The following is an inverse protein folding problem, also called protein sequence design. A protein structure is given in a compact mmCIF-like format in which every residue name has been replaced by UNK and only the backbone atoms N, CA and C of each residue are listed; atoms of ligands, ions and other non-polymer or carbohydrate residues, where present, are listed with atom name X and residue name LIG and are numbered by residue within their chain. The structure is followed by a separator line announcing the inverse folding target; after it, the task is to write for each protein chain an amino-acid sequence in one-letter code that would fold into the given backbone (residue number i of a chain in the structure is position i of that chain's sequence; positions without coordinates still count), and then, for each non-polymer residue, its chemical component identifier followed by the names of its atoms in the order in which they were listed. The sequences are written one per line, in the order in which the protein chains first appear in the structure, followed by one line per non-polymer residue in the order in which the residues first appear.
data_IF_049417490989
#
_entry.id   IF_049417490989
#
_cell.length_a   1.000
_cell.length_b   1.000
_cell.length_c   1.000
_cell.angle_alpha   90.00
_cell.angle_beta   90.00
_cell.angle_gamma   90.00
#
_symmetry.space_group_name_H-M   'P 1'
#
loop_
_entity.id
_entity.type
_entity.pdbx_description
1 polymer ?
#
# COMPACT_ATOMS: atom_id res chain seq x y z
N UNK A 1 -11.35 5.38 17.43
CA UNK A 1 -11.32 6.70 17.47
C UNK A 1 -11.88 6.97 15.58
N UNK A 2 -10.75 6.93 14.89
CA UNK A 2 -10.84 7.05 13.30
C UNK A 2 -12.27 6.68 12.69
N UNK A 3 -12.39 4.95 12.97
CA UNK A 3 -13.56 4.42 12.10
C UNK A 3 -15.20 5.70 12.63
N UNK A 4 -15.22 5.41 14.09
CA UNK A 4 -16.14 6.87 14.24
C UNK A 4 -16.36 7.95 13.53
N UNK A 5 -15.02 8.88 14.12
CA UNK A 5 -15.25 10.14 12.85
C UNK A 5 -15.28 9.79 11.32
N UNK A 6 -15.08 8.70 10.22
CA UNK A 6 -15.22 8.60 9.31
C UNK A 6 -16.64 8.17 9.03
N UNK A 7 -17.13 7.60 9.93
CA UNK A 7 -18.51 7.46 9.90
C UNK A 7 -19.52 8.78 10.15
N UNK A 8 -19.47 9.61 11.28
CA UNK A 8 -19.65 10.56 11.11
C UNK A 8 -19.84 11.55 10.11
N UNK A 9 -18.76 11.59 8.95
CA UNK A 9 -19.09 12.35 7.73
C UNK A 9 -19.08 11.09 6.89
N UNK A 10 -19.66 10.25 6.94
CA UNK A 10 -20.00 9.25 5.68
C UNK A 10 -19.18 8.56 5.07
N UNK A 11 -17.69 8.49 5.46
CA UNK A 11 -16.77 7.45 5.16
C UNK A 11 -17.08 6.14 6.02
N UNK A 12 -16.63 5.34 4.72
CA UNK A 12 -16.68 3.90 5.16
C UNK A 12 -15.25 3.60 5.68
N UNK A 13 -15.26 2.75 6.88
CA UNK A 13 -13.95 2.51 7.04
C UNK A 13 -14.46 0.94 7.02
N UNK A 14 -12.72 0.15 6.26
CA UNK A 14 -12.30 -1.32 5.72
C UNK A 14 -11.25 -1.32 6.96
N UNK A 15 -11.45 -2.53 7.50
CA UNK A 15 -10.26 -3.22 8.20
C UNK A 15 -9.54 -3.87 7.62
N UNK A 16 -8.42 -3.66 7.37
CA UNK A 16 -7.94 -4.94 6.51
C UNK A 16 -6.59 -5.56 7.44
N UNK A 17 -6.30 -6.82 7.03
CA UNK A 17 -5.05 -7.57 8.30
C UNK A 17 -4.01 -7.69 7.44
N UNK A 18 -3.03 -6.55 7.74
CA UNK A 18 -1.70 -6.07 7.08
C UNK A 18 -0.35 -7.28 7.33
N UNK A 19 -0.43 -8.68 6.69
CA UNK A 19 0.80 -9.44 6.51
C UNK A 19 1.66 -9.10 5.52
N UNK A 20 2.48 -8.81 6.01
CA UNK A 20 3.63 -8.80 4.29
C UNK A 20 3.57 -7.42 4.14
N UNK A 21 2.80 -6.67 3.94
CA UNK A 21 2.58 -5.51 3.33
C UNK A 21 3.76 -4.13 3.72
N UNK A 22 4.37 -4.35 4.47
CA UNK A 22 5.84 -3.68 4.65
C UNK A 22 7.38 -4.36 4.13
N UNK A 23 7.01 -5.47 3.29
CA UNK A 23 8.02 -6.20 3.17
C UNK A 23 7.63 -6.12 1.40
N UNK A 24 6.37 -6.71 0.83
CA UNK A 24 6.36 -6.64 -0.05
C UNK A 24 6.48 -5.58 -1.43
N UNK A 25 6.67 -5.80 -2.34
CA UNK A 25 7.39 -4.69 -3.53
C UNK A 25 6.08 -4.43 -4.16
N UNK A 26 5.75 -3.49 -3.51
CA UNK A 26 4.20 -3.25 -4.63
C UNK A 26 4.48 -3.01 -6.12
N UNK A 27 5.17 -2.48 -6.50
CA UNK A 27 5.70 -1.82 -7.91
C UNK A 27 5.62 -3.22 -8.71
N UNK A 28 5.91 -4.26 -8.29
CA UNK A 28 6.16 -5.89 -8.58
C UNK A 28 4.31 -6.31 -8.70
N UNK A 29 3.22 -5.93 -8.04
CA UNK A 29 2.40 -6.51 -7.95
C UNK A 29 2.10 -7.47 -7.28
N UNK A 30 3.53 -7.78 -6.16
CA UNK A 30 3.53 -8.82 -5.79
C UNK A 30 2.52 -9.62 -4.89
N UNK A 31 2.07 -11.07 -4.98
CA UNK A 31 1.19 -11.70 -3.98
C UNK A 31 1.06 -11.09 -2.65
N UNK A 32 -0.09 -10.46 -1.88
CA UNK A 32 -0.08 -10.24 -0.58
C UNK A 32 -0.89 -12.00 0.14
N UNK A 33 0.07 -12.70 0.39
CA UNK A 33 -1.08 -13.68 1.19
C UNK A 33 -1.59 -13.54 2.97
N UNK A 34 -2.10 -14.34 3.16
CA UNK A 34 -2.68 -13.85 4.86
C UNK A 34 -1.25 -14.78 5.26
N UNK A 35 -1.13 -14.29 6.32
CA UNK A 35 0.37 -15.03 7.66
C UNK A 35 -1.20 -16.19 7.75
N UNK A 36 -0.01 -17.65 8.02
CA UNK A 36 -0.89 -18.75 8.73
C UNK A 36 -1.27 -19.34 7.16
N UNK A 37 -2.21 -18.72 6.12
CA UNK A 37 -3.02 -19.32 4.75
C UNK A 37 -1.77 -20.12 3.94
N UNK A 38 -0.50 -19.86 3.96
CA UNK A 38 0.20 -20.62 3.14
C UNK A 38 1.66 -21.38 3.58
N UNK A 39 1.63 -22.58 3.39
CA UNK A 39 2.84 -23.47 3.45
C UNK A 39 4.07 -23.12 3.41
N UNK A 40 4.37 -22.17 2.15
CA UNK A 40 5.63 -21.66 2.34
C UNK A 40 5.30 -20.52 2.71
N UNK A 41 7.08 -19.72 3.26
CA UNK A 41 7.21 -18.84 3.44
C UNK A 41 7.25 -17.56 2.06
N UNK A 42 6.91 -16.53 2.00
CA UNK A 42 6.71 -15.79 0.91
C UNK A 42 8.25 -14.91 0.83
N UNK A 43 8.36 -14.89 -0.17
CA UNK A 43 9.98 -13.76 -0.97
C UNK A 43 9.50 -12.96 -1.61
N UNK A 44 10.06 -11.92 -0.86
CA UNK A 44 9.65 -10.39 -1.84
C UNK A 44 11.03 -9.83 -2.44
N UNK A 45 10.80 -9.36 -3.62
CA UNK A 45 11.74 -8.75 -4.16
C UNK A 45 12.50 -6.96 -3.54
N UNK A 46 11.61 -6.26 -2.77
CA UNK A 46 12.13 -5.36 -2.38
C UNK A 46 12.50 -5.75 -0.74
N UNK A 47 12.88 -4.93 -0.15
CA UNK A 47 13.27 -4.61 1.44
C UNK A 47 13.57 -3.18 1.84
N UNK A 48 12.80 -3.51 3.32
CA UNK A 48 13.03 -2.45 3.74
C UNK A 48 14.37 -2.17 4.92
N UNK A 49 15.11 -1.23 4.37
CA UNK A 49 16.00 -0.86 5.14
C UNK A 49 16.46 -0.05 6.67
N UNK A 50 15.41 1.01 6.44
CA UNK A 50 15.34 1.79 7.63
C UNK A 50 13.94 1.95 7.78
N UNK A 51 13.87 2.68 8.80
CA UNK A 51 12.57 3.39 9.28
C UNK A 51 12.62 4.67 8.33
N UNK A 52 11.46 4.83 7.26
CA UNK A 52 10.69 5.20 6.43
C UNK A 52 11.28 5.18 5.03
N UNK A 53 12.20 4.47 5.10
CA UNK A 53 13.21 3.54 3.89
C UNK A 53 13.37 2.36 3.40
N UNK A 54 12.19 2.14 2.08
CA UNK A 54 12.35 0.97 1.62
C UNK A 54 13.58 0.86 -0.09
N UNK A 55 14.12 -0.39 0.02
CA UNK A 55 14.52 -0.32 -1.29
C UNK A 55 14.07 -1.41 -2.30
N UNK A 56 13.23 -0.86 -3.86
CA UNK A 56 13.44 -2.43 -4.60
C UNK A 56 14.16 -2.80 -4.84
N UNK A 57 13.37 -4.08 -6.33
CA UNK A 57 14.50 -5.26 -6.34
C UNK A 57 15.44 -4.54 -7.89
N UNK A 58 14.78 -3.28 -7.98
CA UNK A 58 15.43 -2.44 -9.20
C UNK A 58 16.60 -1.24 -8.44
N UNK A 59 16.40 -1.55 -7.17
CA UNK A 59 17.58 -0.30 -6.28
C UNK A 59 17.03 0.95 -6.30
N UNK A 60 16.13 0.88 -6.50
CA UNK A 60 14.90 2.08 -6.28
C UNK A 60 14.60 2.31 -4.64
N UNK A 61 14.84 3.55 -4.05
CA UNK A 61 14.35 3.88 -2.87
C UNK A 61 13.28 4.68 -2.84
N UNK A 62 12.09 4.48 -2.05
CA UNK A 62 10.96 4.86 -1.81
C UNK A 62 10.64 5.26 -0.49
N UNK A 63 9.67 5.67 0.20
CA UNK A 63 8.80 6.18 1.42
C UNK A 63 8.44 4.08 1.72
N UNK A 64 8.90 3.72 2.97
CA UNK A 64 8.69 2.80 3.43
C UNK A 64 7.03 2.64 3.79
N UNK A 65 6.20 3.91 4.14
CA UNK A 65 5.22 4.20 4.71
C UNK A 65 4.25 4.25 3.22
N UNK A 66 4.25 4.64 2.12
CA UNK A 66 4.05 4.83 0.77
C UNK A 66 3.72 2.83 0.61
N UNK A 67 4.86 3.04 0.35
CA UNK A 67 4.76 0.78 -0.08
C UNK A 67 3.76 0.26 0.69
N UNK A 68 3.79 0.58 2.11
CA UNK A 68 3.12 0.11 3.40
C UNK A 68 1.45 -0.09 3.16
N UNK A 69 1.19 1.54 2.16
CA UNK A 69 0.01 2.18 2.44
C UNK A 69 -0.70 1.14 0.95
N UNK A 70 0.17 1.16 0.11
CA UNK A 70 -0.42 0.91 -1.40
C UNK A 70 -0.39 -1.20 -1.39
N UNK A 71 0.14 -1.36 -0.45
CA UNK A 71 -0.22 -2.94 -0.39
C UNK A 71 -1.05 -3.01 0.43
N UNK A 72 -1.21 -2.57 1.74
CA UNK A 72 -2.90 -2.36 2.21
C UNK A 72 -3.91 -2.65 1.12
N UNK A 73 -3.92 -1.23 0.50
CA UNK A 73 -4.98 -0.66 -0.42
C UNK A 73 -5.31 -2.15 -1.23
N UNK A 74 -4.43 -2.36 -1.77
CA UNK A 74 -4.22 -3.96 -3.14
C UNK A 74 -4.71 -5.10 -2.12
N UNK A 75 -4.71 -5.02 -0.78
CA UNK A 75 -5.54 -6.05 -0.25
C UNK A 75 -6.61 -5.93 -0.02
N UNK A 76 -6.86 -4.64 0.18
CA UNK A 76 -8.21 -4.62 0.12
C UNK A 76 -9.04 -5.03 -0.83
N UNK A 77 -8.55 -4.38 -2.03
CA UNK A 77 -8.69 -3.95 -3.27
C UNK A 77 -7.72 -4.88 -4.22
N UNK A 78 -7.73 -5.97 -4.44
CA UNK A 78 -6.41 -6.50 -5.59
C UNK A 78 -6.51 -6.20 -6.97
N UNK A 79 -7.68 -5.47 -6.89
CA UNK A 79 -8.05 -4.89 -8.52
C UNK A 79 -7.71 -3.56 -8.85
N UNK A 80 -7.17 -3.23 -7.29
CA UNK A 80 -7.27 -1.81 -7.50
C UNK A 80 -6.31 -1.04 -8.51
N UNK A 81 -5.61 -1.42 -9.09
CA UNK A 81 -4.46 -0.86 -10.27
C UNK A 81 -4.59 -1.83 -11.72
N UNK A 82 -5.78 -2.13 -12.05
CA UNK A 82 -6.71 -3.36 -12.85
C UNK A 82 -7.39 -2.17 -13.37
N UNK A 83 -7.53 -2.49 -15.25
CA UNK A 83 -8.49 -1.45 -15.61
C UNK A 83 -9.77 -1.62 -15.26
N UNK A 84 -10.65 -2.36 -14.67
CA UNK A 84 -11.80 -2.60 -14.01
C UNK A 84 -11.46 -2.27 -12.52
N UNK A 85 -10.49 -1.42 -11.78
CA UNK A 85 -10.61 -1.32 -10.56
C UNK A 85 -10.93 -0.10 -10.35
N UNK A 86 -10.17 0.51 -9.17
CA UNK A 86 -10.31 1.74 -8.86
C UNK A 86 -9.92 2.73 -10.04
N UNK A 87 -11.51 3.48 -10.44
CA UNK A 87 -11.75 4.11 -11.86
C UNK A 87 -10.55 5.42 -11.38
N UNK A 88 -10.41 6.27 -10.57
CA UNK A 88 -9.42 7.48 -9.94
C UNK A 88 -9.11 7.99 -8.81
N UNK A 89 -7.92 8.33 -8.38
CA UNK A 89 -8.46 9.04 -6.98
C UNK A 89 -9.14 10.23 -7.11
N UNK A 90 -9.93 10.85 -6.04
CA UNK A 90 -11.22 11.49 -6.44
C UNK A 90 -10.43 12.72 -5.70
N UNK A 91 -9.33 12.34 -4.95
CA UNK A 91 -8.53 14.32 -4.66
C UNK A 91 -7.15 13.66 -5.05
N UNK A 92 -6.18 14.65 -5.78
CA UNK A 92 -5.03 14.49 -6.16
C UNK A 92 -3.84 15.52 -5.03
N UNK A 93 -3.02 15.32 -4.32
CA UNK A 93 -2.64 16.33 -4.48
C UNK A 93 -2.04 17.58 -5.31
N UNK A 94 -2.21 18.87 -5.29
CA UNK A 94 -1.36 20.04 -5.67
C UNK A 94 0.07 20.06 -5.64
N UNK A 95 0.75 19.95 -6.93
CA UNK A 95 1.93 19.95 -6.81
C UNK A 95 2.16 21.34 -6.89
N UNK A 96 2.51 22.45 -5.29
CA UNK A 96 3.10 23.78 -5.74
C UNK A 96 4.11 24.04 -5.72
N UNK A 97 4.49 24.29 -7.10
CA UNK A 97 6.01 25.09 -7.11
C UNK A 97 5.76 26.15 -6.69
N UNK A 98 6.79 26.88 -5.19
CA UNK A 98 7.43 27.80 -4.54
C UNK A 98 8.39 28.18 -5.81
N UNK A 99 8.13 29.15 -6.79
CA UNK A 99 9.24 29.40 -7.39
C UNK A 99 9.34 30.97 -6.92
N UNK A 100 10.41 31.03 -6.20
CA UNK A 100 10.65 32.32 -5.52
C UNK A 100 10.61 33.70 -6.28
#
# INVERSE_FOLDING_TARGET
MISYKCQLVGISVILQEESYTSVANFLNLELLPVYGQTTERPVFSGKRISRGLYRTDKGILIQSDVMGSYNILRKAFPNAFNRYGIERCVVHPRRINLSK
#
